data_IF_273440881594
#
_entry.id   IF_273440881594
#
_cell.length_a   1.000
_cell.length_b   1.000
_cell.length_c   1.000
_cell.angle_alpha   90.00
_cell.angle_beta   90.00
_cell.angle_gamma   90.00
#
_symmetry.space_group_name_H-M   'P 1'
#
loop_
_entity.id
_entity.type
_entity.pdbx_description
1 polymer ?
#
# COMPACT_ATOMS: atom_id res chain seq x y z
N UNK A 1 -3.49 0.67 -4.51
CA UNK A 1 -2.35 1.12 -3.41
C UNK A 1 -1.91 3.02 -3.87
N UNK A 2 -1.78 3.52 -2.49
CA UNK A 2 -1.88 4.49 -2.81
C UNK A 2 -0.65 5.60 -2.54
N UNK A 3 0.49 4.81 -2.97
CA UNK A 3 1.82 5.12 -3.49
C UNK A 3 1.55 5.52 -4.84
N UNK A 4 0.30 4.35 -5.88
CA UNK A 4 -0.07 4.48 -7.38
C UNK A 4 -0.95 6.30 -7.10
N UNK A 5 -1.63 6.22 -6.29
CA UNK A 5 -2.44 7.37 -6.22
C UNK A 5 -1.16 8.75 -6.01
N UNK A 6 -0.18 8.80 -5.05
CA UNK A 6 0.59 9.97 -4.73
C UNK A 6 1.48 10.14 -6.43
N UNK A 7 1.94 8.92 -6.96
CA UNK A 7 2.67 9.12 -8.43
C UNK A 7 2.16 9.65 -9.20
N UNK A 8 0.13 9.34 -9.48
CA UNK A 8 -0.28 10.30 -10.51
C UNK A 8 -0.55 11.17 -9.76
N UNK A 9 -1.09 12.10 -8.77
CA UNK A 9 -0.67 13.30 -8.37
C UNK A 9 0.45 14.53 -8.52
N UNK A 10 1.54 13.79 -8.37
CA UNK A 10 3.08 14.41 -8.68
C UNK A 10 3.39 14.46 -10.00
N UNK A 11 2.87 13.48 -10.85
CA UNK A 11 3.30 13.57 -12.28
C UNK A 11 2.47 14.87 -12.69
N UNK A 12 1.20 15.17 -12.27
CA UNK A 12 0.69 15.51 -12.71
C UNK A 12 0.92 17.85 -12.29
N UNK A 13 1.18 17.22 -11.04
CA UNK A 13 1.85 18.84 -10.67
C UNK A 13 3.37 18.81 -11.40
N UNK A 14 3.81 17.81 -11.79
CA UNK A 14 5.17 17.76 -12.32
C UNK A 14 5.20 18.19 -13.42
N UNK A 15 4.04 17.95 -14.64
CA UNK A 15 3.72 18.76 -15.72
C UNK A 15 3.09 20.31 -15.41
N UNK A 16 2.30 20.56 -14.48
CA UNK A 16 1.97 21.41 -14.44
C UNK A 16 2.65 22.96 -14.21
N UNK A 17 3.55 22.47 -13.65
CA UNK A 17 4.89 23.13 -13.05
C UNK A 17 6.12 23.15 -14.05
N UNK A 18 6.29 22.34 -14.26
CA UNK A 18 7.47 22.00 -15.15
C UNK A 18 8.73 21.48 -14.72
N UNK A 19 8.49 20.86 -13.58
CA UNK A 19 9.78 20.74 -12.76
C UNK A 19 9.71 21.64 -11.34
N UNK A 20 9.13 22.81 -11.33
CA UNK A 20 9.72 24.39 -10.87
C UNK A 20 8.75 24.06 -9.98
N UNK A 21 8.52 23.40 -8.74
CA UNK A 21 7.41 23.16 -7.45
C UNK A 21 7.75 24.32 -6.63
N UNK A 22 6.71 25.28 -6.37
CA UNK A 22 6.69 26.03 -4.64
C UNK A 22 7.09 25.06 -3.43
N UNK A 23 7.74 26.15 -3.23
CA UNK A 23 8.10 25.03 -1.89
C UNK A 23 7.26 24.43 -0.90
N UNK A 24 6.08 25.37 -0.91
CA UNK A 24 4.56 24.59 0.05
C UNK A 24 4.48 23.38 -0.59
N UNK A 25 4.58 23.76 -2.13
CA UNK A 25 4.22 22.09 -2.86
C UNK A 25 5.12 20.96 -2.66
N UNK A 26 6.62 21.37 -2.62
CA UNK A 26 7.34 20.03 -2.37
C UNK A 26 7.09 19.75 -1.21
N UNK A 27 6.96 20.22 -0.11
CA UNK A 27 6.37 19.90 1.31
C UNK A 27 5.72 19.62 1.98
N UNK A 28 4.33 19.40 1.10
CA UNK A 28 3.22 18.62 0.91
C UNK A 28 3.16 17.00 0.25
N UNK A 29 3.95 17.45 -1.42
CA UNK A 29 4.27 16.46 -1.38
C UNK A 29 5.24 14.85 -0.76
N UNK A 30 6.04 15.81 -0.51
CA UNK A 30 7.21 14.90 0.46
C UNK A 30 6.22 13.80 1.42
N UNK A 31 5.67 14.44 2.65
CA UNK A 31 4.73 14.34 3.17
C UNK A 31 3.29 13.38 3.22
N UNK A 32 2.98 13.43 2.04
CA UNK A 32 1.91 13.13 1.21
C UNK A 32 2.54 11.36 0.99
N UNK A 33 3.96 11.51 0.45
CA UNK A 33 4.37 10.30 -0.12
C UNK A 33 5.42 9.39 1.14
N UNK A 34 5.47 9.90 2.01
CA UNK A 34 5.55 9.21 3.63
C UNK A 34 4.61 8.51 3.72
N UNK A 35 3.35 9.06 4.06
CA UNK A 35 2.28 8.92 4.51
C UNK A 35 1.71 7.84 3.57
N UNK A 36 1.65 7.78 2.05
CA UNK A 36 1.10 6.75 1.26
C UNK A 36 2.09 5.62 1.34
N UNK A 37 3.24 5.58 1.56
CA UNK A 37 4.29 4.57 1.80
C UNK A 37 3.97 3.65 3.21
N UNK A 38 3.41 4.14 4.17
CA UNK A 38 3.23 3.87 5.72
C UNK A 38 2.10 3.28 5.25
N UNK A 39 1.07 3.93 4.62
CA UNK A 39 -0.11 3.32 4.23
C UNK A 39 -0.23 1.86 3.28
N UNK A 40 0.40 1.86 2.75
CA UNK A 40 0.91 0.51 2.17
C UNK A 40 1.79 -0.32 2.75
N UNK A 41 2.60 -0.04 3.66
CA UNK A 41 3.39 -0.97 4.26
C UNK A 41 2.41 -1.83 5.16
N UNK A 42 1.32 -0.93 5.76
CA UNK A 42 0.98 -1.95 7.40
C UNK A 42 -0.77 -2.48 6.24
N UNK A 43 -1.13 -1.92 5.42
CA UNK A 43 -1.59 -2.62 4.49
C UNK A 43 -1.65 -3.86 3.79
N UNK A 44 0.03 -4.14 3.54
CA UNK A 44 0.95 -5.28 3.33
C UNK A 44 0.52 -6.11 4.12
N UNK A 45 1.17 -5.91 5.74
CA UNK A 45 1.10 -6.74 6.95
C UNK A 45 -0.18 -7.26 6.82
N UNK A 46 -1.09 -6.57 6.85
CA UNK A 46 -2.90 -7.16 6.70
C UNK A 46 -2.82 -8.04 5.77
N UNK A 47 -2.46 -8.05 4.75
CA UNK A 47 -2.81 -9.18 3.95
C UNK A 47 -2.13 -10.33 3.85
N UNK A 48 -0.90 -10.12 4.54
CA UNK A 48 0.26 -11.28 4.77
C UNK A 48 -0.71 -12.28 5.76
N UNK A 49 -1.09 -11.59 6.79
CA UNK A 49 -1.91 -12.00 8.11
C UNK A 49 -2.89 -12.77 7.65
N UNK A 50 -3.46 -12.34 6.72
CA UNK A 50 -5.06 -12.98 6.11
C UNK A 50 -4.69 -13.67 5.19
N UNK A 51 -3.53 -13.80 4.76
CA UNK A 51 -3.35 -15.06 4.21
C UNK A 51 -2.62 -16.24 5.04
N UNK A 52 -2.09 -15.92 6.08
CA UNK A 52 -1.41 -17.01 6.86
C UNK A 52 -2.75 -17.32 7.33
N UNK A 53 -3.90 -16.51 8.06
CA UNK A 53 -5.12 -17.24 8.27
C UNK A 53 -5.59 -18.44 7.92
N UNK A 54 -6.41 -17.74 6.50
CA UNK A 54 -6.50 -18.82 5.29
C UNK A 54 -6.22 -19.87 5.26
N UNK A 55 -4.39 -19.63 5.13
CA UNK A 55 -4.05 -21.21 5.08
C UNK A 55 -3.82 -21.86 5.75
N UNK A 56 -3.52 -21.34 6.99
CA UNK A 56 -3.66 -22.40 8.59
C UNK A 56 -5.19 -22.99 8.32
N UNK A 57 -6.40 -22.33 8.41
CA UNK A 57 -7.90 -22.85 8.25
C UNK A 57 -7.81 -23.74 7.23
N UNK A 58 -7.40 -23.82 6.02
CA UNK A 58 -7.07 -25.07 4.70
C UNK A 58 -6.61 -26.33 5.16
N UNK A 59 -4.93 -25.74 6.09
CA UNK A 59 -4.64 -27.51 6.69
C UNK A 59 -5.53 -28.36 7.67
N UNK A 60 -6.12 -26.91 8.67
CA UNK A 60 -6.86 -27.54 9.46
C UNK A 60 -8.00 -28.44 9.01
N UNK A 61 -8.60 -27.98 7.90
CA UNK A 61 -9.72 -28.47 7.32
C UNK A 61 -9.65 -29.93 6.36
N UNK A 62 -8.40 -30.06 5.75
CA UNK A 62 -7.82 -31.54 5.13
C UNK A 62 -7.36 -31.92 6.23
N UNK A 63 -6.57 -32.08 7.12
CA UNK A 63 -6.34 -32.73 8.71
C UNK A 63 -7.52 -33.45 9.22
N UNK A 64 -8.88 -33.01 9.02
CA UNK A 64 -9.81 -33.26 9.76
C UNK A 64 -10.98 -34.06 8.93
N UNK A 65 -10.95 -34.40 7.36
CA UNK A 65 -10.95 -34.74 6.72
C UNK A 65 -10.56 -36.33 6.32
N UNK A 66 -9.00 -36.56 6.24
CA UNK A 66 -8.25 -37.67 6.43
C UNK A 66 -8.52 -38.55 7.60
N UNK A 67 -9.68 -38.19 8.83
CA UNK A 67 -9.95 -39.25 9.40
C UNK A 67 -11.03 -39.60 9.87
N UNK A 68 -12.08 -39.89 8.95
CA UNK A 68 -12.97 -40.67 8.70
C UNK A 68 -13.07 -41.37 7.77
#
# INVERSE_FOLDING_TARGET
MAMNFWATIEHSLNYKYSGRFPEDIKVRLQRAAEAAYRLDEEMSKIRFEIQEAQAAFSRKQEAKGEGQ
#
